data_IF_112539640888
#
_entry.id   IF_112539640888
#
_cell.length_a   1.000
_cell.length_b   1.000
_cell.length_c   1.000
_cell.angle_alpha   90.00
_cell.angle_beta   90.00
_cell.angle_gamma   90.00
#
_symmetry.space_group_name_H-M   'P 1'
#
loop_
_entity.id
_entity.type
_entity.pdbx_description
1 polymer ?
#
# COMPACT_ATOMS: atom_id res chain seq x y z
N UNK A 1 -21.72 -12.44 10.83
CA UNK A 1 -22.19 -11.63 9.37
C UNK A 1 -20.75 -10.98 9.53
N UNK A 2 -20.07 -11.35 8.10
CA UNK A 2 -18.76 -11.37 7.67
C UNK A 2 -17.89 -9.65 7.31
N UNK A 3 -18.36 -8.82 8.25
CA UNK A 3 -17.98 -7.51 8.10
C UNK A 3 -16.31 -7.78 8.09
N UNK A 4 -16.04 -6.55 7.63
CA UNK A 4 -14.43 -6.22 7.46
C UNK A 4 -14.05 -5.59 8.62
N UNK A 5 -12.97 -6.49 9.40
CA UNK A 5 -12.38 -5.67 10.58
C UNK A 5 -11.19 -5.02 10.11
N UNK A 6 -10.88 -3.94 10.32
CA UNK A 6 -10.12 -3.17 10.45
C UNK A 6 -8.96 -3.45 11.39
N UNK A 7 -7.59 -3.92 10.80
CA UNK A 7 -6.53 -4.17 10.52
C UNK A 7 -5.65 -3.21 11.42
N UNK A 8 -4.61 -2.75 10.53
CA UNK A 8 -3.73 -1.61 10.82
C UNK A 8 -4.39 0.23 10.62
N UNK A 9 -5.58 0.12 9.56
CA UNK A 9 -6.36 1.28 9.75
C UNK A 9 -6.65 1.87 10.95
N UNK A 10 -7.05 2.88 10.86
CA UNK A 10 -7.52 3.75 11.74
C UNK A 10 -9.53 3.82 11.55
N UNK A 11 -9.21 3.73 10.53
CA UNK A 11 -11.21 3.75 10.13
C UNK A 11 -11.03 3.40 8.50
N UNK A 12 -12.46 3.02 7.72
CA UNK A 12 -12.72 2.44 6.29
C UNK A 12 -12.30 3.86 5.79
N UNK A 13 -11.40 3.64 4.33
CA UNK A 13 -10.96 4.50 3.70
C UNK A 13 -12.13 5.75 3.08
N UNK A 14 -11.09 6.38 2.73
CA UNK A 14 -11.48 7.54 1.96
C UNK A 14 -11.58 6.91 0.32
N UNK A 15 -12.55 7.10 -0.37
CA UNK A 15 -12.69 6.53 -1.66
C UNK A 15 -13.10 7.81 -2.18
N UNK A 16 -12.04 7.91 -3.52
CA UNK A 16 -12.41 8.94 -4.87
C UNK A 16 -14.09 9.01 -5.65
N UNK A 17 -14.50 9.98 -6.11
CA UNK A 17 -15.42 9.99 -6.69
C UNK A 17 -15.82 8.92 -7.38
N UNK A 18 -14.45 8.43 -8.76
CA UNK A 18 -14.25 7.63 -9.35
C UNK A 18 -13.87 6.17 -9.12
N UNK A 19 -13.85 6.01 -7.63
CA UNK A 19 -13.36 4.49 -7.40
C UNK A 19 -11.75 4.25 -7.85
N UNK A 20 -11.44 5.01 -7.93
CA UNK A 20 -10.05 4.78 -8.31
C UNK A 20 -8.78 5.38 -7.34
N UNK A 21 -9.45 5.92 -6.32
CA UNK A 21 -8.29 6.80 -5.19
C UNK A 21 -8.76 6.40 -4.01
N UNK A 22 -8.16 5.31 -3.44
CA UNK A 22 -8.53 5.22 -1.43
C UNK A 22 -7.59 5.77 -0.68
N UNK A 23 -7.76 6.56 0.22
CA UNK A 23 -6.96 6.90 1.27
C UNK A 23 -7.29 6.36 2.49
N UNK A 24 -6.43 5.77 3.18
CA UNK A 24 -6.07 4.93 4.63
C UNK A 24 -5.77 5.64 5.75
N UNK A 25 -6.29 6.17 6.59
CA UNK A 25 -5.25 6.63 7.83
C UNK A 25 -4.77 5.51 8.93
N UNK A 26 -3.79 5.32 8.74
CA UNK A 26 -2.93 4.50 9.94
C UNK A 26 -3.62 4.72 11.46
N UNK A 27 -3.81 4.28 12.53
CA UNK A 27 -4.22 4.03 13.59
C UNK A 27 -2.98 4.50 14.40
N UNK A 28 -2.90 5.39 15.27
CA UNK A 28 -2.04 6.31 16.42
C UNK A 28 -1.28 5.31 17.24
N UNK A 29 -1.78 4.09 17.30
CA UNK A 29 -1.19 2.97 18.52
C UNK A 29 -0.61 1.85 17.58
N UNK A 30 -0.19 1.68 16.37
CA UNK A 30 0.36 1.19 15.36
C UNK A 30 2.08 1.22 15.44
N UNK A 31 2.22 0.24 16.66
CA UNK A 31 3.83 0.17 16.32
C UNK A 31 4.23 -1.24 15.99
N UNK A 32 5.33 -1.03 15.93
CA UNK A 32 6.23 -2.57 15.44
C UNK A 32 6.81 -2.90 16.88
N UNK A 33 6.66 -4.03 17.18
CA UNK A 33 7.36 -4.94 18.42
C UNK A 33 8.67 -4.90 18.66
N UNK A 34 9.38 -3.88 18.32
CA UNK A 34 10.57 -2.70 18.69
C UNK A 34 9.81 -1.86 19.41
N UNK A 35 9.33 -0.98 19.22
CA UNK A 35 8.46 0.12 19.87
C UNK A 35 8.24 1.28 18.66
N UNK A 36 8.75 0.83 17.76
CA UNK A 36 8.77 2.34 16.59
C UNK A 36 7.25 2.24 16.22
N UNK A 37 7.24 3.52 16.08
CA UNK A 37 5.75 3.16 15.10
C UNK A 37 5.96 3.51 13.85
N UNK A 38 4.89 2.57 13.36
CA UNK A 38 4.41 2.22 12.03
C UNK A 38 3.88 3.65 11.10
N UNK A 39 4.61 3.51 9.66
CA UNK A 39 4.21 4.93 9.33
C UNK A 39 4.10 3.99 7.77
N UNK A 40 3.31 5.10 7.25
CA UNK A 40 3.01 5.02 5.37
C UNK A 40 4.26 4.66 4.48
N UNK A 41 5.41 5.12 5.20
CA UNK A 41 5.99 5.13 4.12
C UNK A 41 6.93 3.64 4.15
N UNK A 42 6.84 2.88 5.52
CA UNK A 42 7.03 1.11 5.67
C UNK A 42 5.93 0.65 4.28
N UNK A 43 4.54 1.01 4.31
CA UNK A 43 4.24 0.35 3.53
C UNK A 43 4.18 0.42 1.89
N UNK A 44 4.80 1.96 1.95
CA UNK A 44 4.76 2.52 0.37
C UNK A 44 6.54 1.27 0.22
N UNK A 45 7.19 0.75 0.85
CA UNK A 45 8.64 0.18 0.59
C UNK A 45 8.45 -0.79 0.48
N UNK A 46 7.44 -1.51 1.17
CA UNK A 46 7.10 -3.03 0.81
C UNK A 46 6.02 -3.11 -0.02
N UNK A 47 5.34 -2.45 -0.83
CA UNK A 47 4.49 -2.52 -1.84
C UNK A 47 5.79 -2.16 -2.85
N UNK A 48 6.56 -1.77 -3.23
CA UNK A 48 7.38 -1.42 -3.97
C UNK A 48 8.25 -2.54 -4.48
N UNK A 49 8.72 -3.50 -2.68
CA UNK A 49 9.47 -4.75 -3.18
C UNK A 49 8.75 -5.67 -3.59
N UNK A 50 7.18 -5.69 -3.30
CA UNK A 50 6.54 -7.24 -3.57
C UNK A 50 6.52 -6.95 -5.14
N UNK A 51 6.39 -5.57 -5.94
CA UNK A 51 5.98 -5.84 -7.29
C UNK A 51 7.58 -5.07 -8.12
N UNK A 52 8.23 -5.54 -7.20
CA UNK A 52 10.18 -5.64 -7.81
C UNK A 52 10.32 -7.17 -8.76
N UNK A 53 10.44 -6.57 -10.19
CA UNK A 53 10.80 -7.79 -10.90
C UNK A 53 11.86 -8.31 -10.13
N UNK A 54 12.72 -8.33 -9.76
CA UNK A 54 13.62 -9.18 -9.33
C UNK A 54 13.64 -9.66 -8.11
N UNK A 55 12.32 -9.93 -7.07
CA UNK A 55 11.78 -9.84 -6.24
C UNK A 55 10.85 -11.35 -6.48
N UNK A 56 11.72 -12.86 -5.92
CA UNK A 56 11.08 -13.84 -5.75
C UNK A 56 9.47 -14.13 -5.39
N UNK A 57 8.62 -12.84 -5.48
CA UNK A 57 7.46 -12.99 -4.96
C UNK A 57 6.35 -14.12 -6.01
N UNK A 58 6.16 -14.99 -5.22
CA UNK A 58 4.94 -15.92 -5.76
C UNK A 58 3.62 -15.68 -6.07
N UNK A 59 3.13 -14.17 -5.51
CA UNK A 59 1.92 -13.67 -5.62
C UNK A 59 2.09 -12.38 -5.81
N UNK A 60 2.93 -11.80 -6.79
CA UNK A 60 3.01 -10.24 -7.27
C UNK A 60 1.85 -10.08 -8.39
N UNK A 61 1.17 -11.19 -9.11
CA UNK A 61 -0.38 -10.90 -9.41
C UNK A 61 -1.07 -10.03 -8.60
N UNK A 62 -1.45 -10.57 -7.04
CA UNK A 62 -2.36 -9.90 -6.54
C UNK A 62 -2.31 -8.29 -6.02
N UNK A 63 -0.64 -8.05 -6.55
CA UNK A 63 -0.72 -6.27 -6.77
C UNK A 63 -1.38 -5.76 -7.86
N UNK A 64 -1.64 -6.03 -8.95
CA UNK A 64 -2.16 -5.68 -10.32
C UNK A 64 -3.31 -4.61 -10.22
N UNK A 65 -3.93 -5.21 -8.88
CA UNK A 65 -5.31 -3.72 -9.04
C UNK A 65 -4.36 -2.19 -8.54
N UNK A 66 -2.90 -2.29 -8.19
CA UNK A 66 -2.53 -1.20 -8.09
C UNK A 66 -1.87 -0.29 -9.47
N UNK A 67 -2.02 0.75 -9.35
CA UNK A 67 -1.77 1.29 -11.24
C UNK A 67 -0.27 1.08 -11.26
N UNK A 68 0.09 1.13 -12.33
CA UNK A 68 1.88 0.16 -12.70
C UNK A 68 2.01 -0.55 -12.03
N UNK A 69 1.75 -1.52 -11.09
CA UNK A 69 1.80 -2.61 -10.60
C UNK A 69 2.60 -3.54 -11.11
N UNK A 70 1.71 -3.97 -12.82
CA UNK A 70 2.01 -5.01 -13.63
C UNK A 70 2.93 -4.76 -14.79
N UNK A 71 2.96 -3.01 -15.24
CA UNK A 71 4.25 -2.57 -15.79
C UNK A 71 5.28 -2.90 -14.69
N UNK A 72 5.71 -2.23 -14.02
CA UNK A 72 6.55 -2.97 -13.17
C UNK A 72 6.92 -4.30 -13.06
N UNK A 73 6.08 -5.03 -12.47
CA UNK A 73 6.27 -6.54 -12.63
C UNK A 73 7.36 -6.84 -13.98
N UNK A 74 6.98 -6.41 -15.04
CA UNK A 74 6.92 -6.76 -16.11
C UNK A 74 8.54 -5.84 -16.80
N UNK A 75 9.02 -5.22 -15.56
CA UNK A 75 10.23 -4.48 -16.24
C UNK A 75 10.31 -3.38 -16.93
N UNK A 76 8.79 -2.90 -17.12
CA UNK A 76 8.70 -1.59 -18.16
C UNK A 76 8.65 -0.19 -17.48
N UNK A 77 8.65 -0.38 -15.93
CA UNK A 77 8.57 1.06 -15.09
C UNK A 77 8.94 0.75 -14.31
N UNK A 78 9.72 1.78 -13.32
CA UNK A 78 10.96 1.89 -11.67
C UNK A 78 9.90 1.50 -10.72
N UNK A 79 9.94 0.78 -9.90
CA UNK A 79 9.20 0.90 -8.84
C UNK A 79 8.92 1.75 -7.99
N UNK A 80 9.38 3.21 -8.05
CA UNK A 80 8.90 4.29 -7.66
C UNK A 80 7.88 4.95 -8.87
N UNK A 81 7.29 4.40 -9.53
CA UNK A 81 5.99 5.07 -9.89
C UNK A 81 5.10 3.96 -9.60
N UNK A 82 4.85 2.89 -8.66
CA UNK A 82 4.00 2.52 -8.24
C UNK A 82 2.68 3.72 -7.49
N UNK A 83 1.60 3.33 -7.99
CA UNK A 83 0.66 3.79 -7.36
C UNK A 83 0.12 3.79 -6.01
N UNK A 84 0.96 3.86 -5.17
CA UNK A 84 0.93 4.17 -3.66
C UNK A 84 1.70 4.99 -3.14
N UNK A 85 1.21 5.87 -2.59
CA UNK A 85 2.07 7.12 -2.02
C UNK A 85 1.71 7.52 -0.29
N UNK A 86 2.89 7.55 1.11
CA UNK A 86 2.82 8.20 1.81
C UNK A 86 2.33 9.85 1.81
N UNK A 87 1.08 10.79 2.01
CA UNK A 87 0.98 11.56 1.83
C UNK A 87 1.83 12.48 3.18
N UNK A 88 1.54 11.69 4.46
CA UNK A 88 2.32 11.77 5.48
C UNK A 88 2.83 10.62 6.15
N UNK A 89 2.90 10.56 7.42
CA UNK A 89 3.55 9.47 8.34
C UNK A 89 2.55 8.64 8.53
N UNK A 90 1.16 8.90 8.77
CA UNK A 90 0.09 8.49 9.30
C UNK A 90 -1.52 7.88 7.90
N UNK A 91 -0.74 8.66 6.74
CA UNK A 91 -1.87 8.78 5.62
C UNK A 91 -1.02 8.16 4.27
N UNK A 92 -1.95 6.85 3.80
CA UNK A 92 -1.49 6.19 2.76
C UNK A 92 -2.15 6.52 1.46
N UNK A 93 -2.14 6.88 0.33
CA UNK A 93 -3.11 7.00 -0.99
C UNK A 93 -2.74 5.86 -1.75
N UNK A 94 -3.36 4.80 -2.13
CA UNK A 94 -3.38 4.26 -3.24
C UNK A 94 -4.47 4.36 -4.74
N UNK A 95 -3.85 4.45 -5.62
CA UNK A 95 -4.30 4.44 -7.32
C UNK A 95 -4.52 3.61 -8.46
#
# INVERSE_FOLDING_TARGET
DGGNELGIAAEEPEVSEDGLTYTFKIRDNANWSTGEPVTAQDFVFSYRKAVDPNAISENVNKFFVIKNARPISDGELPTDQLGVKAIDDKTLEFT
#
